data_IF_235923991822
#
_entry.id   IF_235923991822
#
_cell.length_a   1.000
_cell.length_b   1.000
_cell.length_c   1.000
_cell.angle_alpha   90.00
_cell.angle_beta   90.00
_cell.angle_gamma   90.00
#
_symmetry.space_group_name_H-M   'P 1'
#
loop_
_entity.id
_entity.type
_entity.pdbx_description
1 polymer ?
#
# COMPACT_ATOMS: atom_id res chain seq x y z
N UNK A 1 9.04 -20.34 29.46
CA UNK A 1 8.12 -21.40 28.43
C UNK A 1 7.01 -20.57 28.16
N UNK A 2 6.81 -21.07 27.33
CA UNK A 2 5.11 -21.16 27.02
C UNK A 2 4.01 -21.41 28.11
N UNK A 3 3.11 -20.49 27.81
CA UNK A 3 1.76 -21.37 29.01
C UNK A 3 0.83 -20.40 28.31
N UNK A 4 -0.42 -21.70 28.74
CA UNK A 4 -1.62 -20.98 28.11
C UNK A 4 -2.76 -19.74 28.89
N UNK A 5 -3.00 -18.86 28.56
CA UNK A 5 -3.40 -17.82 28.89
C UNK A 5 -5.22 -18.27 29.76
N UNK A 6 -5.94 -17.24 30.24
CA UNK A 6 -7.48 -17.76 30.78
C UNK A 6 -8.41 -16.91 29.72
N UNK A 7 -9.05 -17.24 29.58
CA UNK A 7 -10.52 -17.14 28.55
C UNK A 7 -10.66 -15.26 29.18
N UNK A 8 -10.30 -14.62 27.99
CA UNK A 8 -10.84 -12.94 27.70
C UNK A 8 -9.66 -12.46 27.70
N UNK A 9 -8.00 -13.51 28.02
CA UNK A 9 -6.92 -12.69 28.02
C UNK A 9 -6.65 -12.61 26.69
N UNK A 10 -5.90 -11.85 26.30
CA UNK A 10 -5.62 -11.24 24.62
C UNK A 10 -3.82 -11.67 24.72
N UNK A 11 -3.65 -12.85 24.34
CA UNK A 11 -1.97 -13.68 23.92
C UNK A 11 -1.69 -13.59 22.28
N UNK A 12 -0.50 -14.41 22.10
CA UNK A 12 -0.08 -14.84 20.71
C UNK A 12 -0.95 -16.17 20.41
N UNK A 13 -1.19 -16.09 19.20
CA UNK A 13 -1.63 -16.99 18.84
C UNK A 13 -0.67 -18.01 17.75
N UNK A 14 -0.60 -19.41 18.42
CA UNK A 14 -0.29 -20.64 17.98
C UNK A 14 -0.81 -21.41 17.16
N UNK A 15 -0.74 -21.86 15.87
CA UNK A 15 -1.33 -23.04 15.25
C UNK A 15 -0.31 -24.46 15.19
N UNK A 16 -0.98 -25.56 15.71
CA UNK A 16 -0.09 -26.56 15.77
C UNK A 16 -1.05 -27.75 15.14
N UNK A 17 -0.64 -29.41 14.78
CA UNK A 17 -1.41 -30.30 14.19
C UNK A 17 -0.62 -30.50 13.03
N UNK A 18 -1.74 -31.20 11.71
CA UNK A 18 -1.13 -32.01 10.65
C UNK A 18 -1.48 -30.66 9.50
N UNK A 19 -2.32 -29.82 9.74
CA UNK A 19 -2.00 -28.98 8.89
C UNK A 19 -0.70 -27.28 8.78
N UNK A 20 -0.08 -27.57 9.39
CA UNK A 20 1.52 -27.34 9.47
C UNK A 20 2.25 -27.33 8.19
N UNK A 21 2.41 -26.25 7.49
CA UNK A 21 3.44 -26.41 6.29
C UNK A 21 4.57 -26.55 6.81
N UNK A 22 5.92 -27.41 5.77
CA UNK A 22 6.53 -27.62 6.05
C UNK A 22 7.86 -26.82 6.91
N UNK A 23 7.69 -25.65 5.83
CA UNK A 23 8.31 -24.50 6.41
C UNK A 23 8.42 -23.46 4.68
N UNK A 24 9.23 -22.14 5.31
CA UNK A 24 9.73 -21.40 3.96
C UNK A 24 10.44 -21.97 3.19
N UNK A 25 10.30 -22.00 1.68
CA UNK A 25 10.90 -22.45 0.89
C UNK A 25 12.60 -21.89 1.06
N UNK A 26 13.78 -22.83 0.80
CA UNK A 26 15.26 -22.20 0.99
C UNK A 26 15.12 -20.75 2.05
N UNK A 27 14.09 -20.89 3.12
CA UNK A 27 14.57 -20.46 3.98
C UNK A 27 14.67 -20.85 5.82
N UNK A 28 15.62 -21.35 5.63
CA UNK A 28 16.28 -22.41 6.85
C UNK A 28 15.41 -21.47 8.58
N UNK A 29 16.25 -20.14 8.19
CA UNK A 29 16.27 -19.05 9.43
C UNK A 29 14.68 -18.39 9.98
N UNK A 30 14.03 -18.21 8.44
CA UNK A 30 12.63 -18.01 8.95
C UNK A 30 11.60 -19.42 9.67
N UNK A 31 11.99 -20.25 8.55
CA UNK A 31 11.62 -21.33 9.30
C UNK A 31 11.84 -21.93 10.87
N UNK A 32 12.85 -21.45 11.40
CA UNK A 32 13.21 -22.41 12.29
C UNK A 32 12.45 -20.81 13.47
N UNK A 33 12.59 -19.74 13.29
CA UNK A 33 11.73 -18.59 13.86
C UNK A 33 10.32 -18.53 13.96
N UNK A 34 9.63 -19.48 12.86
CA UNK A 34 8.39 -19.26 12.76
C UNK A 34 7.52 -20.42 13.27
N UNK A 35 8.43 -21.67 13.09
CA UNK A 35 7.87 -22.93 13.27
C UNK A 35 8.85 -23.83 14.68
N UNK A 36 8.25 -23.30 15.69
CA UNK A 36 8.71 -23.76 16.87
C UNK A 36 8.17 -25.26 17.47
N UNK A 37 9.32 -25.81 18.71
CA UNK A 37 8.68 -26.91 19.02
C UNK A 37 7.45 -26.78 19.95
N UNK A 38 6.65 -27.22 19.90
CA UNK A 38 5.43 -27.48 20.74
C UNK A 38 5.29 -28.46 22.24
N UNK A 39 5.22 -27.53 23.43
CA UNK A 39 5.53 -28.05 24.36
C UNK A 39 3.63 -28.74 24.86
N UNK A 40 2.82 -29.05 23.82
CA UNK A 40 1.19 -28.89 24.44
C UNK A 40 1.13 -29.93 24.14
N UNK A 41 2.08 -30.98 22.91
CA UNK A 41 1.45 -31.94 21.51
C UNK A 41 2.53 -33.39 21.95
N UNK A 42 2.40 -33.88 21.40
CA UNK A 42 3.17 -35.23 21.55
C UNK A 42 4.63 -34.87 21.41
N UNK A 43 5.82 -35.66 21.86
CA UNK A 43 7.26 -35.36 21.69
C UNK A 43 7.80 -35.32 20.06
N UNK A 44 8.50 -33.91 19.81
CA UNK A 44 8.62 -33.68 18.65
C UNK A 44 7.39 -33.04 17.83
N UNK A 45 6.45 -32.73 18.50
CA UNK A 45 5.48 -31.98 17.96
C UNK A 45 6.01 -30.35 17.46
N UNK A 46 5.62 -29.80 16.48
CA UNK A 46 5.80 -28.36 16.26
C UNK A 46 4.82 -27.72 16.34
N UNK A 47 4.89 -26.31 16.27
CA UNK A 47 3.75 -25.30 16.48
C UNK A 47 3.92 -23.98 15.41
N UNK A 48 2.93 -23.90 14.49
CA UNK A 48 3.83 -22.24 13.86
C UNK A 48 3.41 -21.04 14.61
N UNK A 49 4.32 -19.85 15.04
CA UNK A 49 3.49 -18.92 15.47
C UNK A 49 3.18 -17.84 14.76
N UNK A 50 1.93 -17.30 14.36
CA UNK A 50 1.27 -17.01 13.32
C UNK A 50 1.47 -15.51 13.53
N UNK A 51 1.76 -14.31 14.56
CA UNK A 51 2.20 -13.33 14.84
C UNK A 51 0.85 -12.26 15.39
N UNK A 52 -0.32 -13.44 15.46
CA UNK A 52 -1.47 -12.86 15.62
C UNK A 52 -1.46 -12.82 17.14
N UNK A 53 -2.34 -11.51 17.51
CA UNK A 53 -2.90 -11.53 18.97
C UNK A 53 -4.18 -12.24 18.98
N UNK A 54 -4.50 -13.15 19.68
CA UNK A 54 -6.63 -13.31 20.10
C UNK A 54 -6.69 -13.68 21.66
N UNK A 55 -7.95 -14.03 21.56
CA UNK A 55 -7.79 -14.32 23.17
C UNK A 55 -9.47 -15.19 22.55
N UNK A 56 -9.89 -15.85 23.42
CA UNK A 56 -10.92 -17.14 23.99
C UNK A 56 -12.00 -16.13 24.29
N UNK A 57 -13.21 -15.55 23.85
CA UNK A 57 -14.64 -15.93 24.27
C UNK A 57 -15.31 -16.38 25.31
N UNK A 58 -15.86 -16.31 26.08
CA UNK A 58 -16.79 -17.23 27.02
C UNK A 58 -17.40 -18.23 25.85
N UNK A 59 -17.61 -18.07 25.19
CA UNK A 59 -18.74 -18.77 23.73
C UNK A 59 -17.79 -20.19 23.26
N UNK A 60 -16.70 -19.58 23.75
CA UNK A 60 -15.39 -20.59 23.26
C UNK A 60 -14.70 -20.70 21.53
N UNK A 61 -15.60 -18.87 21.10
CA UNK A 61 -14.84 -18.39 19.94
C UNK A 61 -13.62 -17.79 20.36
N UNK A 62 -12.70 -18.26 19.34
CA UNK A 62 -11.06 -16.84 19.24
C UNK A 62 -11.83 -15.51 18.55
N UNK A 63 -11.64 -14.62 19.32
CA UNK A 63 -11.41 -13.08 19.01
C UNK A 63 -9.79 -12.69 18.50
N UNK A 64 -9.87 -12.17 17.62
CA UNK A 64 -8.90 -11.82 16.86
C UNK A 64 -8.52 -10.17 17.43
N UNK A 65 -7.46 -9.75 18.14
CA UNK A 65 -7.30 -8.49 18.87
C UNK A 65 -6.42 -7.48 17.89
N UNK A 66 -5.39 -8.07 17.35
CA UNK A 66 -4.16 -7.65 15.97
C UNK A 66 -3.15 -8.30 15.89
N UNK A 67 -2.30 -7.69 15.22
CA UNK A 67 -0.68 -8.28 15.49
C UNK A 67 0.12 -8.12 16.23
N UNK A 68 1.18 -8.68 16.64
CA UNK A 68 2.10 -8.69 16.87
C UNK A 68 3.65 -7.72 16.06
N UNK A 69 3.50 -7.95 14.54
CA UNK A 69 4.14 -7.73 13.87
C UNK A 69 3.25 -6.63 12.77
N UNK A 70 4.01 -5.71 12.11
CA UNK A 70 3.49 -4.68 11.71
C UNK A 70 2.50 -5.27 10.11
N UNK A 71 2.49 -6.05 10.44
CA UNK A 71 1.64 -6.70 9.00
C UNK A 71 -0.09 -6.20 9.30
N UNK A 72 -0.37 -6.23 7.95
CA UNK A 72 -1.50 -5.63 8.18
C UNK A 72 -2.61 -5.95 6.88
N UNK A 73 -3.87 -6.05 7.13
CA UNK A 73 -4.79 -6.50 5.82
C UNK A 73 -5.52 -5.87 5.35
N UNK A 74 -5.38 -5.58 4.34
CA UNK A 74 -6.01 -4.02 3.56
C UNK A 74 -6.36 -4.45 1.89
N UNK A 75 -7.63 -4.73 1.69
CA UNK A 75 -9.05 -5.00 0.38
C UNK A 75 -8.31 -6.00 0.10
N UNK A 76 -8.66 -6.92 1.07
CA UNK A 76 -8.47 -8.09 0.83
C UNK A 76 -6.68 -8.77 0.78
N UNK A 77 -6.05 -8.28 0.54
CA UNK A 77 -4.66 -8.91 0.34
C UNK A 77 -3.98 -8.41 2.04
N UNK A 78 -2.96 -9.18 2.28
CA UNK A 78 -2.20 -9.14 3.42
C UNK A 78 -0.61 -8.46 2.86
N UNK A 79 -0.28 -7.41 3.07
CA UNK A 79 0.42 -6.45 3.13
C UNK A 79 2.02 -6.16 4.35
N UNK A 80 2.89 -6.57 3.72
CA UNK A 80 3.99 -7.08 4.52
C UNK A 80 4.63 -5.54 4.80
N UNK A 81 4.98 -4.58 5.55
CA UNK A 81 4.84 -3.29 5.47
C UNK A 81 6.85 -3.35 5.54
N UNK A 82 7.06 -4.03 6.38
CA UNK A 82 8.55 -4.08 6.27
C UNK A 82 9.31 -4.79 5.10
N UNK A 83 8.26 -5.66 4.27
CA UNK A 83 8.97 -5.44 2.73
C UNK A 83 8.75 -4.47 1.69
N UNK A 84 8.39 -3.56 2.20
CA UNK A 84 7.99 -2.15 1.77
C UNK A 84 9.08 -1.36 2.01
N UNK A 85 9.48 -1.17 3.42
CA UNK A 85 10.33 -0.57 3.75
C UNK A 85 11.92 -1.24 3.40
N UNK A 86 11.78 -2.10 3.03
CA UNK A 86 13.60 -2.68 2.48
C UNK A 86 13.79 -2.19 1.77
N UNK A 87 12.27 -2.15 0.51
CA UNK A 87 12.64 -1.94 -0.77
C UNK A 87 12.70 -0.72 -1.32
N UNK A 88 12.23 0.02 -0.70
CA UNK A 88 12.59 1.70 -0.44
C UNK A 88 13.67 1.93 0.07
N UNK A 89 14.05 1.36 1.29
CA UNK A 89 16.02 1.32 2.00
C UNK A 89 16.88 1.64 1.03
N UNK A 90 16.47 0.55 -0.23
CA UNK A 90 17.41 -0.21 -1.05
C UNK A 90 17.82 0.88 -2.19
N UNK A 91 16.93 1.85 -2.45
CA UNK A 91 17.07 3.00 -3.21
C UNK A 91 18.50 3.77 -2.67
N UNK A 92 19.15 4.52 -3.36
CA UNK A 92 20.48 4.75 -3.15
C UNK A 92 19.94 6.53 -2.75
N UNK A 93 19.46 7.01 -2.90
CA UNK A 93 18.81 8.44 -2.35
C UNK A 93 18.17 8.34 -1.10
N UNK A 94 18.10 7.25 -0.57
CA UNK A 94 16.80 7.18 0.37
C UNK A 94 18.05 6.85 1.82
N UNK A 95 18.01 8.05 3.09
CA UNK A 95 19.06 7.20 4.23
C UNK A 95 17.95 6.73 4.91
N UNK A 96 16.75 7.13 5.30
CA UNK A 96 15.92 6.31 6.15
C UNK A 96 14.15 6.25 5.53
N UNK A 97 13.62 4.69 6.21
CA UNK A 97 12.24 4.90 5.84
C UNK A 97 11.60 4.31 6.85
N UNK A 98 10.13 4.36 6.84
CA UNK A 98 9.32 4.09 7.69
C UNK A 98 7.93 4.08 7.22
N UNK A 99 7.69 2.53 6.71
CA UNK A 99 6.08 2.68 6.07
C UNK A 99 4.73 2.38 7.01
N UNK A 100 3.70 2.87 7.16
CA UNK A 100 2.64 2.47 7.99
C UNK A 100 1.47 2.35 7.22
N UNK A 101 0.56 1.83 7.69
CA UNK A 101 -1.12 2.10 7.40
C UNK A 101 -1.79 2.85 8.14
N UNK A 102 -2.18 4.04 7.42
CA UNK A 102 -3.11 5.36 7.97
C UNK A 102 -4.17 5.04 7.57
N UNK A 103 -5.54 5.91 8.14
CA UNK A 103 -6.29 5.97 8.46
C UNK A 103 -6.63 7.34 8.77
N UNK A 104 -6.56 8.44 8.17
CA UNK A 104 -6.69 9.48 8.32
C UNK A 104 -8.24 10.41 8.22
N UNK A 105 -8.70 9.21 7.46
CA UNK A 105 -10.34 9.66 7.05
C UNK A 105 -11.06 8.18 7.69
N UNK A 106 -11.89 7.86 8.25
CA UNK A 106 -12.79 6.70 8.72
C UNK A 106 -12.82 5.56 7.97
N UNK A 107 -12.93 4.55 7.04
CA UNK A 107 -12.71 3.84 6.39
C UNK A 107 -11.56 3.70 5.13
N UNK A 108 -10.93 4.56 5.47
CA UNK A 108 -10.02 5.04 4.44
C UNK A 108 -8.52 4.57 4.75
N UNK A 109 -8.16 3.15 4.57
CA UNK A 109 -6.73 2.56 5.35
C UNK A 109 -6.30 2.62 3.70
N UNK A 110 -4.85 3.22 4.27
CA UNK A 110 -3.54 3.38 2.90
C UNK A 110 -2.61 3.31 3.03
N UNK A 111 -1.32 2.59 2.42
CA UNK A 111 -0.14 3.14 3.04
C UNK A 111 0.99 4.22 2.83
N UNK A 112 1.29 4.21 3.58
CA UNK A 112 2.28 5.49 3.60
C UNK A 112 3.54 5.56 3.82
N UNK A 113 4.98 5.91 2.79
CA UNK A 113 5.83 5.89 3.18
C UNK A 113 6.43 7.25 3.61
N UNK A 114 7.77 7.10 4.61
CA UNK A 114 7.66 8.05 5.06
C UNK A 114 9.48 8.00 5.07
N UNK A 115 9.93 8.92 4.42
CA UNK A 115 11.43 9.26 4.10
C UNK A 115 12.60 10.37 4.68
N UNK A 116 13.42 9.86 4.67
CA UNK A 116 14.57 10.63 5.11
C UNK A 116 15.40 10.61 3.58
N UNK A 117 15.38 11.61 2.73
CA UNK A 117 15.92 10.87 0.79
C UNK A 117 16.31 12.43 0.49
N UNK A 118 17.46 12.23 -0.01
CA UNK A 118 17.41 13.38 -1.44
C UNK A 118 17.04 12.82 -2.79
N UNK A 119 16.85 11.98 -2.79
CA UNK A 119 15.88 11.55 -4.21
C UNK A 119 14.53 11.86 -4.47
N UNK A 120 13.95 12.55 -5.36
CA UNK A 120 12.84 12.81 -5.75
C UNK A 120 11.61 11.64 -5.20
N UNK A 121 10.55 12.16 -4.75
CA UNK A 121 9.50 11.11 -4.44
C UNK A 121 9.26 10.16 -5.65
N UNK A 122 9.21 10.74 -6.54
CA UNK A 122 9.11 9.59 -8.16
C UNK A 122 9.84 9.02 -8.44
N UNK A 123 11.05 9.29 -8.00
CA UNK A 123 12.05 8.25 -7.87
C UNK A 123 12.26 7.14 -7.23
N UNK A 124 11.40 7.45 -6.13
CA UNK A 124 11.13 6.29 -5.10
C UNK A 124 10.23 5.26 -5.44
N UNK A 125 9.09 6.31 -5.96
CA UNK A 125 8.40 5.41 -6.12
C UNK A 125 8.18 4.24 -7.24
N UNK A 126 8.71 5.10 -7.97
CA UNK A 126 9.47 4.31 -9.52
C UNK A 126 10.22 2.99 -9.40
N UNK A 127 10.92 2.97 -8.04
CA UNK A 127 11.47 2.32 -7.48
C UNK A 127 11.06 1.29 -6.69
N UNK A 128 10.07 1.27 -6.22
CA UNK A 128 9.11 0.49 -5.29
C UNK A 128 8.68 -0.35 -6.56
N UNK A 129 7.98 0.50 -7.33
CA UNK A 129 6.50 0.14 -8.30
C UNK A 129 7.61 -0.74 -9.30
N UNK A 130 8.73 -1.05 -9.34
CA UNK A 130 9.64 -2.07 -10.13
C UNK A 130 10.33 -4.02 -9.77
N UNK A 131 9.58 -3.55 -7.97
CA UNK A 131 9.96 -4.53 -7.72
C UNK A 131 9.06 -5.13 -6.22
N UNK A 132 7.70 -4.37 -6.26
CA UNK A 132 6.63 -4.44 -5.61
C UNK A 132 5.17 -5.06 -6.58
N UNK A 133 4.30 -5.66 -5.87
CA UNK A 133 3.31 -5.67 -6.36
C UNK A 133 2.02 -4.20 -5.88
N UNK A 134 1.27 -3.84 -6.78
CA UNK A 134 0.70 -2.77 -7.40
C UNK A 134 0.22 -2.56 -5.33
N UNK A 135 -0.62 -3.16 -4.83
CA UNK A 135 -1.33 -3.50 -3.85
C UNK A 135 -0.35 -3.29 -2.42
N UNK A 136 0.67 -3.48 -2.89
CA UNK A 136 1.87 -2.93 -1.77
C UNK A 136 2.36 -1.54 -2.23
N UNK A 137 2.13 -0.67 -2.96
CA UNK A 137 2.56 0.58 -3.42
C UNK A 137 2.30 1.26 -2.29
N UNK A 138 2.70 2.19 -1.66
CA UNK A 138 2.63 3.21 -1.10
C UNK A 138 1.91 4.74 -1.85
N UNK A 139 0.72 5.04 -0.95
CA UNK A 139 -0.24 5.90 -2.10
C UNK A 139 0.44 6.94 -1.39
N UNK A 140 1.36 7.41 -0.94
CA UNK A 140 1.78 8.97 -0.67
C UNK A 140 2.97 8.55 0.21
N UNK A 141 4.07 9.82 -0.17
CA UNK A 141 5.17 9.94 0.13
C UNK A 141 5.80 10.98 1.08
N UNK A 142 6.02 10.97 2.27
CA UNK A 142 5.98 11.79 3.12
C UNK A 142 7.56 12.23 3.59
N UNK A 143 7.96 13.62 3.05
CA UNK A 143 9.42 14.03 3.36
C UNK A 143 9.64 14.88 4.93
N UNK A 144 10.79 13.88 5.73
CA UNK A 144 10.97 13.96 6.70
C UNK A 144 12.18 13.94 6.72
N UNK A 145 12.73 15.49 7.66
CA UNK A 145 14.18 15.73 8.45
C UNK A 145 14.84 14.64 9.05
N UNK A 146 14.21 13.85 9.38
CA UNK A 146 14.34 13.07 10.50
C UNK A 146 13.63 12.25 11.11
N UNK A 147 13.72 10.48 11.01
CA UNK A 147 12.52 9.79 11.53
C UNK A 147 12.11 10.31 12.76
N UNK A 148 11.03 10.30 13.60
CA UNK A 148 10.93 10.30 14.81
C UNK A 148 11.06 9.02 15.70
N UNK A 149 12.23 9.01 17.31
CA UNK A 149 12.55 8.02 17.39
C UNK A 149 11.91 7.51 18.48
N UNK A 150 11.74 6.77 19.40
CA UNK A 150 11.13 6.40 20.84
C UNK A 150 12.69 6.41 21.52
N UNK A 151 12.88 6.74 23.32
CA UNK A 151 13.93 6.63 24.17
C UNK A 151 14.58 5.44 23.82
N UNK A 152 13.89 3.88 23.35
CA UNK A 152 14.84 3.45 22.97
C UNK A 152 16.15 3.18 21.10
N UNK A 153 15.72 4.33 20.64
CA UNK A 153 16.42 5.00 19.33
C UNK A 153 15.83 3.82 18.19
N UNK A 154 14.56 3.42 18.59
CA UNK A 154 13.36 2.71 17.45
C UNK A 154 12.61 3.64 16.84
N UNK A 155 12.24 3.87 15.49
CA UNK A 155 11.07 4.25 14.86
C UNK A 155 9.85 4.65 15.83
N UNK A 156 9.60 6.08 16.28
CA UNK A 156 8.09 6.16 17.28
C UNK A 156 7.05 6.06 15.73
N UNK A 157 6.57 5.24 15.32
CA UNK A 157 5.60 5.14 14.44
C UNK A 157 4.13 5.64 14.61
N UNK A 158 3.97 6.11 15.88
CA UNK A 158 3.01 7.09 16.77
C UNK A 158 3.00 8.61 16.52
N UNK A 159 4.49 8.84 15.85
CA UNK A 159 4.18 10.53 16.19
C UNK A 159 4.80 10.61 15.03
N UNK A 160 4.53 9.57 13.75
CA UNK A 160 4.65 10.34 12.43
C UNK A 160 3.34 11.48 11.84
N UNK A 161 3.80 12.60 11.89
CA UNK A 161 2.97 13.31 11.07
C UNK A 161 2.21 12.55 9.89
N UNK A 162 0.52 13.17 9.99
CA UNK A 162 0.11 12.93 8.86
C UNK A 162 0.13 13.31 7.99
N UNK A 163 0.49 12.65 6.73
CA UNK A 163 0.97 13.14 4.89
C UNK A 163 0.29 14.90 5.39
N UNK A 164 0.51 15.61 5.26
CA UNK A 164 -0.23 17.05 5.46
C UNK A 164 -0.82 17.77 4.27
N UNK A 165 -2.56 17.49 4.61
CA UNK A 165 -3.05 18.10 3.60
C UNK A 165 -2.81 19.62 3.32
N UNK A 166 -1.46 20.17 3.75
CA UNK A 166 -0.78 21.31 3.14
C UNK A 166 -0.28 21.57 2.22
N UNK A 167 0.29 20.36 1.65
CA UNK A 167 1.51 20.81 0.36
C UNK A 167 0.87 20.52 -0.96
N UNK A 168 -0.39 20.12 -1.29
CA UNK A 168 -1.16 20.21 -2.00
C UNK A 168 -2.10 20.91 -2.09
N UNK A 169 -2.46 22.05 -1.86
CA UNK A 169 -3.41 23.22 -2.33
C UNK A 169 -2.39 24.50 -2.79
N UNK A 170 -1.78 23.60 -3.87
CA UNK A 170 -1.34 25.18 -5.12
C UNK A 170 -2.83 25.36 -5.53
N UNK A 171 -3.02 26.32 -5.12
CA UNK A 171 -4.15 27.55 -5.92
C UNK A 171 -4.09 27.70 -6.74
N UNK A 172 -3.12 26.68 -7.50
CA UNK A 172 -3.05 26.94 -9.14
C UNK A 172 -4.00 26.25 -9.59
N UNK A 173 -5.28 26.51 -10.89
CA UNK A 173 -5.86 25.81 -11.58
C UNK A 173 -5.47 25.14 -12.54
N UNK A 174 -5.97 24.19 -12.96
CA UNK A 174 -5.50 23.29 -14.58
C UNK A 174 -5.02 24.59 -15.16
N UNK A 175 -3.60 24.69 -15.79
CA UNK A 175 -2.97 25.24 -16.93
C UNK A 175 -3.06 24.76 -17.97
N UNK A 176 -3.66 23.23 -18.12
CA UNK A 176 -3.40 22.55 -19.61
C UNK A 176 -5.06 22.40 -19.54
N UNK A 177 -5.31 22.19 -20.80
CA UNK A 177 -6.54 20.93 -21.16
C UNK A 177 -6.60 19.46 -20.71
N UNK A 178 -5.39 19.15 -20.57
CA UNK A 178 -5.13 18.07 -20.35
C UNK A 178 -5.58 17.30 -18.70
N UNK A 179 -4.98 18.90 -18.17
CA UNK A 179 -4.88 18.63 -16.34
C UNK A 179 -6.29 18.71 -16.08
N UNK A 180 -7.26 20.24 -16.86
CA UNK A 180 -8.52 19.70 -16.70
C UNK A 180 -9.28 19.16 -16.79
N UNK A 181 -9.23 18.44 -18.09
CA UNK A 181 -9.60 16.94 -18.68
C UNK A 181 -9.69 15.82 -17.17
N UNK A 182 -8.68 15.88 -16.25
CA UNK A 182 -7.80 14.53 -15.77
C UNK A 182 -8.40 15.04 -14.44
N UNK A 183 -8.80 16.37 -14.09
CA UNK A 183 -9.36 16.89 -12.31
C UNK A 183 -10.94 16.65 -12.55
N UNK A 184 -11.42 16.57 -14.17
CA UNK A 184 -12.95 16.32 -14.04
C UNK A 184 -13.24 14.76 -13.92
N UNK A 185 -12.65 13.84 -14.76
CA UNK A 185 -12.41 12.28 -14.61
C UNK A 185 -12.56 11.86 -13.12
N UNK A 186 -11.42 12.78 -12.22
CA UNK A 186 -11.31 12.66 -10.83
C UNK A 186 -12.10 13.02 -10.15
N UNK A 187 -12.84 14.08 -10.66
CA UNK A 187 -14.01 14.47 -9.71
C UNK A 187 -15.20 14.02 -9.92
N UNK A 188 -15.64 13.16 -11.26
CA UNK A 188 -16.34 12.34 -11.41
C UNK A 188 -16.39 10.68 -10.71
N UNK A 189 -15.09 9.90 -10.52
CA UNK A 189 -15.45 8.84 -10.16
C UNK A 189 -15.05 9.04 -8.60
N UNK A 190 -14.93 10.18 -7.89
CA UNK A 190 -14.56 10.26 -6.16
C UNK A 190 -15.69 11.04 -5.77
N UNK A 191 -16.66 11.75 -6.79
CA UNK A 191 -17.91 12.14 -6.25
C UNK A 191 -17.55 13.25 -5.61
N UNK A 192 -16.84 14.34 -6.45
CA UNK A 192 -16.21 15.69 -5.55
C UNK A 192 -16.45 16.39 -6.41
N UNK A 193 -17.09 17.54 -5.73
CA UNK A 193 -17.27 19.16 -6.54
C UNK A 193 -15.98 20.04 -7.52
N UNK A 194 -14.98 19.55 -6.95
CA UNK A 194 -13.51 20.07 -7.64
C UNK A 194 -12.31 19.48 -6.52
N UNK A 195 -11.52 19.49 -7.40
CA UNK A 195 -10.26 18.69 -7.17
C UNK A 195 -9.09 19.68 -8.04
N UNK A 196 -8.07 20.05 -7.06
CA UNK A 196 -6.79 21.06 -7.35
C UNK A 196 -5.83 19.63 -8.30
N UNK A 197 -4.92 20.15 -9.28
CA UNK A 197 -4.29 19.73 -9.91
C UNK A 197 -3.35 18.71 -9.25
N UNK A 198 -2.84 19.20 -8.22
CA UNK A 198 -1.67 18.57 -7.45
C UNK A 198 -2.09 17.79 -6.09
N UNK A 199 -3.35 17.76 -6.31
CA UNK A 199 -3.95 16.65 -5.43
C UNK A 199 -4.19 15.03 -5.22
N UNK A 200 -3.65 14.41 -4.47
CA UNK A 200 -3.13 13.21 -4.94
C UNK A 200 -4.73 12.15 -4.80
N UNK A 201 -4.90 11.79 -5.73
CA UNK A 201 -5.82 10.79 -6.30
C UNK A 201 -6.37 9.84 -5.08
N UNK A 202 -5.34 9.24 -4.27
CA UNK A 202 -5.16 8.11 -3.39
C UNK A 202 -5.84 9.25 -2.27
N UNK A 203 -5.02 10.31 -1.68
CA UNK A 203 -5.57 11.04 -0.97
C UNK A 203 -6.78 11.66 -0.70
N UNK A 204 -6.77 11.99 -1.85
CA UNK A 204 -8.75 12.32 -1.81
C UNK A 204 -9.91 10.91 -1.73
N UNK A 205 -9.52 9.83 -1.22
CA UNK A 205 -9.82 8.62 -1.24
C UNK A 205 -10.48 8.06 -2.31
N UNK A 206 -9.24 7.70 -3.23
CA UNK A 206 -9.07 6.61 -4.25
C UNK A 206 -8.81 5.42 -3.86
N UNK A 207 -9.77 4.85 -3.81
CA UNK A 207 -9.10 3.66 -3.54
C UNK A 207 -9.34 2.29 -5.22
N UNK A 208 -8.72 1.14 -5.16
CA UNK A 208 -8.69 0.13 -6.23
C UNK A 208 -9.83 0.00 -7.22
N UNK A 209 -10.84 0.33 -6.89
CA UNK A 209 -11.86 -0.06 -7.77
C UNK A 209 -12.15 1.57 -8.34
N UNK A 210 -12.21 2.49 -7.53
CA UNK A 210 -12.24 3.88 -8.18
C UNK A 210 -10.75 4.00 -8.85
N UNK A 211 -9.46 3.38 -9.16
CA UNK A 211 -8.71 3.19 -9.75
C UNK A 211 -9.01 3.10 -11.04
N UNK A 212 -9.19 1.50 -10.84
CA UNK A 212 -9.68 1.00 -12.36
C UNK A 212 -11.04 2.11 -13.60
N UNK A 213 -11.82 2.63 -12.21
CA UNK A 213 -13.03 3.24 -12.89
C UNK A 213 -12.20 4.79 -13.40
N UNK A 214 -11.16 5.23 -12.95
CA UNK A 214 -10.60 6.29 -13.74
C UNK A 214 -9.82 6.26 -15.00
N UNK A 215 -8.91 5.05 -14.91
CA UNK A 215 -8.26 4.95 -15.52
C UNK A 215 -8.85 3.78 -17.05
N UNK A 216 -10.02 3.34 -16.87
CA UNK A 216 -10.84 2.93 -17.76
C UNK A 216 -11.42 4.21 -18.53
N UNK A 217 -11.81 5.37 -17.88
CA UNK A 217 -12.19 6.74 -18.02
C UNK A 217 -11.15 7.11 -18.78
N UNK A 218 -10.09 7.55 -18.53
CA UNK A 218 -8.94 8.19 -19.32
C UNK A 218 -9.03 7.21 -20.40
N UNK A 219 -8.58 5.91 -20.26
CA UNK A 219 -9.10 5.48 -22.03
C UNK A 219 -9.72 5.44 -22.69
N UNK A 220 -10.92 6.13 -22.45
CA UNK A 220 -12.27 6.38 -23.32
C UNK A 220 -12.26 7.75 -23.93
N UNK A 221 -12.08 8.23 -23.18
CA UNK A 221 -11.68 9.82 -23.30
C UNK A 221 -10.76 10.40 -23.90
N UNK A 222 -9.70 10.30 -23.48
CA UNK A 222 -7.91 10.42 -23.75
C UNK A 222 -7.49 9.43 -24.98
N UNK A 223 -8.05 7.96 -25.19
CA UNK A 223 -7.19 7.47 -26.50
C UNK A 223 -5.94 6.86 -25.63
N UNK A 224 -5.88 7.08 -24.38
CA UNK A 224 -4.23 6.49 -24.14
C UNK A 224 -4.23 5.32 -22.92
N UNK A 225 -3.79 4.45 -22.96
CA UNK A 225 -3.74 3.08 -21.97
C UNK A 225 -2.89 3.59 -20.84
N UNK A 226 -3.03 3.61 -19.84
CA UNK A 226 -2.06 3.78 -18.51
C UNK A 226 -2.70 2.63 -17.52
N UNK A 227 -1.58 1.93 -16.81
CA UNK A 227 -1.02 1.01 -16.03
C UNK A 227 -1.84 1.15 -14.87
N UNK A 228 -1.89 0.53 -13.77
CA UNK A 228 -2.10 1.06 -12.41
C UNK A 228 -0.91 1.32 -11.74
N UNK A 229 0.06 0.78 -11.94
CA UNK A 229 1.10 1.30 -11.59
C UNK A 229 1.70 2.51 -11.66
N UNK A 230 1.37 3.36 -12.53
CA UNK A 230 1.55 4.74 -13.22
C UNK A 230 0.89 5.69 -12.52
N UNK A 231 -0.47 5.33 -12.04
CA UNK A 231 -0.98 5.95 -11.45
C UNK A 231 -0.52 6.21 -10.10
N UNK A 232 0.05 5.08 -9.10
CA UNK A 232 1.00 5.03 -7.92
C UNK A 232 1.70 6.40 -7.93
N UNK A 233 2.62 5.88 -9.11
CA UNK A 233 4.02 7.06 -9.22
C UNK A 233 3.53 8.10 -9.83
N UNK A 234 2.41 8.30 -9.97
CA UNK A 234 1.87 9.97 -10.63
C UNK A 234 0.58 10.25 -10.65
N UNK A 235 0.40 10.07 -8.94
CA UNK A 235 -0.94 9.98 -8.43
C UNK A 235 -2.09 11.48 -8.26
N UNK A 236 -1.52 12.05 -9.47
CA UNK A 236 -1.82 13.92 -9.59
C UNK A 236 -2.44 14.08 -10.96
N UNK A 237 -3.28 15.16 -11.34
CA UNK A 237 -3.67 15.21 -12.31
C UNK A 237 -2.64 16.05 -13.19
N UNK A 238 -2.00 16.69 -12.34
CA UNK A 238 -0.86 17.07 -13.26
C UNK A 238 0.77 15.95 -13.61
N UNK A 239 0.91 15.25 -12.47
CA UNK A 239 1.57 14.63 -13.00
C UNK A 239 1.68 13.49 -14.14
N UNK A 240 0.56 12.84 -14.09
CA UNK A 240 -0.33 12.14 -14.95
C UNK A 240 -0.51 12.77 -16.38
N UNK A 241 -0.61 14.38 -16.44
CA UNK A 241 -0.71 14.98 -17.54
C UNK A 241 0.57 15.03 -18.28
N UNK A 242 1.50 15.41 -17.49
CA UNK A 242 2.89 15.57 -17.89
C UNK A 242 3.67 14.24 -18.64
N UNK A 243 3.28 13.11 -17.66
CA UNK A 243 3.58 11.94 -18.41
C UNK A 243 2.77 11.13 -19.71
N UNK A 244 1.83 11.99 -19.89
CA UNK A 244 0.75 11.31 -21.19
C UNK A 244 1.60 12.43 -22.15
N UNK A 245 1.89 13.52 -22.07
CA UNK A 245 2.52 14.23 -22.13
C UNK A 245 4.35 14.26 -23.34
N UNK A 246 5.05 13.22 -22.66
CA UNK A 246 6.23 12.90 -22.24
C UNK A 246 6.22 11.57 -23.64
N UNK A 247 4.67 11.32 -23.64
CA UNK A 247 4.38 9.92 -25.10
C UNK A 247 5.18 8.41 -23.98
N UNK A 248 5.01 8.55 -22.91
CA UNK A 248 5.56 7.27 -21.65
C UNK A 248 4.47 6.54 -22.15
N UNK A 249 3.18 6.66 -22.71
CA UNK A 249 1.75 5.31 -22.36
C UNK A 249 1.75 5.30 -23.95
N UNK A 250 1.20 4.20 -24.44
CA UNK A 250 0.83 3.99 -25.54
C UNK A 250 -0.19 4.33 -25.80
N UNK A 251 -0.24 5.14 -27.38
CA UNK A 251 -1.56 5.52 -27.92
C UNK A 251 -2.14 4.38 -28.48
N UNK A 252 -3.78 4.29 -27.99
CA UNK A 252 -4.68 3.47 -28.78
C UNK A 252 -4.86 3.87 -30.25
N UNK A 253 -4.42 2.62 -30.86
CA UNK A 253 -4.52 2.86 -32.25
C UNK A 253 -5.89 2.11 -32.45
N UNK A 254 -7.01 2.60 -32.73
CA UNK A 254 -7.78 1.89 -32.74
C UNK A 254 -7.83 0.69 -34.13
N UNK A 255 -8.28 0.06 -34.43
CA UNK A 255 -8.15 -0.86 -35.94
C UNK A 255 -9.04 -0.08 -36.42
N UNK A 256 -8.91 0.24 -37.79
CA UNK A 256 -9.80 0.55 -38.64
C UNK A 256 -11.08 -0.48 -39.26
N UNK A 257 -12.42 0.23 -38.29
CA UNK A 257 -13.57 -0.87 -38.97
C UNK A 257 -13.78 -0.98 -40.38
N UNK A 258 -12.95 -1.82 -40.32
CA UNK A 258 -13.46 -2.10 -42.41
C UNK A 258 -14.80 -2.73 -42.20
N UNK A 259 -15.72 -1.63 -42.86
CA UNK A 259 -16.61 -1.72 -43.49
C UNK A 259 -17.58 -3.13 -44.05
N UNK A 260 -18.09 -4.14 -43.60
CA UNK A 260 -18.23 -4.96 -43.78
C UNK A 260 -18.87 -4.97 -45.48
N UNK A 261 -18.88 -5.22 -46.47
CA UNK A 261 -19.10 -5.21 -47.70
C UNK A 261 -20.50 -6.36 -47.96
N UNK A 262 -22.06 -5.54 -47.91
CA UNK A 262 -22.90 -6.87 -47.97
C UNK A 262 -23.06 -7.07 -49.41
N UNK A 263 -23.36 -8.24 -49.64
CA UNK A 263 -23.63 -9.00 -50.83
C UNK A 263 -24.50 -9.91 -50.67
#
# INVERSE_FOLDING_TARGET
GLRPLPVGVAGELYLGGAGLARGYLGRPDLTAAGFVACPFGPAGGRMYRTGDRARWRDDGNLEFVGRRDDQVKMNGFRIELGEIENVIAAHPGVEQTAVVVREDRPGLRHVVAYVVAQAPDEEILAHAASQLPDYMLPSAVVRLRNLPLTTNGKVDRRNLPAPDDRTSVTDRGPGTAREQQLCKLICEVLDLAAVGVDESFFELGGQSLHAVRLLSRIRGVMGVEIGIKALFQAPTAALLAARIDSGQFAAITRPALIGRDES
#
